data_IF_100922252913
#
_entry.id   IF_100922252913
#
_cell.length_a   1.000
_cell.length_b   1.000
_cell.length_c   1.000
_cell.angle_alpha   90.00
_cell.angle_beta   90.00
_cell.angle_gamma   90.00
#
_symmetry.space_group_name_H-M   'P 1'
#
loop_
_entity.id
_entity.type
_entity.pdbx_description
1 polymer ?
#
# COMPACT_ATOMS: atom_id res chain seq x y z
N UNK A 1 1.54 16.31 21.81
CA UNK A 1 1.17 16.10 21.05
C UNK A 1 1.39 16.04 20.04
N UNK A 2 1.47 14.75 19.40
CA UNK A 2 1.53 14.20 18.37
C UNK A 2 0.79 15.53 17.15
N UNK A 3 1.82 16.12 15.79
CA UNK A 3 1.17 16.41 14.66
C UNK A 3 0.53 15.45 13.99
N UNK A 4 -0.39 16.25 13.05
CA UNK A 4 -1.12 14.92 12.07
C UNK A 4 -0.59 15.18 10.74
N UNK A 5 -0.21 13.48 10.48
CA UNK A 5 0.25 13.48 9.24
C UNK A 5 -0.61 13.49 8.02
N UNK A 6 -0.10 13.79 6.94
CA UNK A 6 -0.59 14.29 5.84
C UNK A 6 -2.00 13.01 5.02
N UNK A 7 -2.89 13.38 4.54
CA UNK A 7 -3.76 11.92 4.00
C UNK A 7 -2.68 10.64 3.52
N UNK A 8 -3.77 9.68 4.68
CA UNK A 8 -2.69 8.53 3.90
C UNK A 8 -3.18 7.83 2.32
N UNK A 9 -4.14 8.36 1.90
CA UNK A 9 -4.84 8.02 0.31
C UNK A 9 -4.62 9.31 -0.64
N UNK A 10 -4.05 10.08 -0.50
CA UNK A 10 -3.63 11.09 -1.49
C UNK A 10 -2.86 12.06 -0.98
N UNK A 11 -2.16 12.41 0.16
CA UNK A 11 -1.38 13.14 0.83
C UNK A 11 -2.23 14.52 1.12
N UNK A 12 -2.99 14.85 0.93
CA UNK A 12 -3.94 16.45 1.72
C UNK A 12 -3.82 16.27 2.32
N UNK A 13 -3.99 17.78 3.14
CA UNK A 13 -4.20 17.91 4.43
C UNK A 13 -5.25 17.95 4.98
N UNK A 14 -5.03 17.20 6.46
CA UNK A 14 -6.12 16.76 7.30
C UNK A 14 -6.37 17.60 8.57
N UNK A 15 -7.73 17.26 8.60
CA UNK A 15 -8.39 18.41 9.59
C UNK A 15 -9.34 17.81 10.66
N UNK A 16 -9.10 18.26 12.20
CA UNK A 16 -9.71 17.20 13.45
C UNK A 16 -11.03 18.06 12.96
N UNK A 17 -12.33 17.19 12.98
CA UNK A 17 -13.46 17.70 12.87
C UNK A 17 -14.18 17.57 14.51
N UNK A 18 -14.86 18.58 15.02
CA UNK A 18 -15.69 18.47 16.45
C UNK A 18 -16.81 18.42 16.06
N UNK A 19 -17.80 17.11 16.59
CA UNK A 19 -19.26 16.97 16.59
C UNK A 19 -19.69 17.36 18.14
N UNK A 20 -20.37 18.29 18.35
CA UNK A 20 -20.92 18.87 19.08
C UNK A 20 -21.95 18.31 20.15
N UNK A 21 -21.81 18.18 21.56
CA UNK A 21 -23.28 17.55 22.10
C UNK A 21 -24.48 18.19 21.77
N UNK A 22 -25.70 17.30 21.42
CA UNK A 22 -26.98 18.03 21.22
C UNK A 22 -27.64 18.55 22.62
N UNK A 23 -27.35 18.01 23.12
CA UNK A 23 -27.20 18.78 25.11
C UNK A 23 -26.72 18.32 26.04
N UNK A 24 -26.17 19.27 26.94
CA UNK A 24 -24.99 19.14 27.95
C UNK A 24 -25.69 18.36 29.01
N UNK A 25 -26.51 17.89 29.64
CA UNK A 25 -27.37 17.07 30.72
C UNK A 25 -27.83 15.52 30.38
N UNK A 26 -28.04 14.94 29.00
CA UNK A 26 -28.30 13.82 28.81
C UNK A 26 -27.22 12.94 27.88
N UNK A 27 -26.32 12.62 28.34
CA UNK A 27 -25.47 11.62 27.82
C UNK A 27 -25.18 11.24 26.50
N UNK A 28 -25.41 12.61 25.38
CA UNK A 28 -25.36 12.96 24.18
C UNK A 28 -23.79 12.47 24.03
N UNK A 29 -23.22 11.61 23.47
CA UNK A 29 -21.99 11.88 23.48
C UNK A 29 -21.19 12.41 21.84
N UNK A 30 -21.11 13.63 22.15
CA UNK A 30 -20.25 14.42 20.99
C UNK A 30 -19.10 13.97 20.78
N UNK A 31 -18.83 13.78 19.68
CA UNK A 31 -17.78 13.57 18.86
C UNK A 31 -16.27 13.94 18.33
N UNK A 32 -15.36 13.02 17.74
CA UNK A 32 -14.40 13.84 17.07
C UNK A 32 -13.90 12.87 16.13
N UNK A 33 -13.11 13.33 15.00
CA UNK A 33 -12.97 12.70 13.88
C UNK A 33 -12.23 13.57 13.22
N UNK A 34 -11.39 13.03 12.49
CA UNK A 34 -9.99 13.61 11.30
C UNK A 34 -11.16 13.37 10.02
N UNK A 35 -10.41 14.67 9.13
CA UNK A 35 -11.43 14.68 7.53
C UNK A 35 -9.74 14.90 6.72
N UNK A 36 -9.95 14.40 5.99
CA UNK A 36 -8.96 15.12 4.55
C UNK A 36 -9.94 16.15 4.24
N UNK A 37 -9.18 17.09 3.56
CA UNK A 37 -10.03 18.11 3.03
C UNK A 37 -9.79 18.00 1.53
N UNK A 38 -9.08 17.09 0.96
CA UNK A 38 -9.15 16.96 -0.67
C UNK A 38 -9.83 15.95 -1.24
N UNK A 39 -10.00 14.36 -0.23
CA UNK A 39 -10.26 13.76 -0.57
C UNK A 39 -11.45 12.93 0.30
N UNK A 40 -11.88 13.84 0.68
CA UNK A 40 -13.12 13.24 2.10
C UNK A 40 -12.76 11.84 3.12
N UNK A 41 -11.50 11.63 2.47
CA UNK A 41 -11.64 10.08 3.85
C UNK A 41 -11.64 10.55 5.27
N UNK A 42 -11.91 9.99 5.95
CA UNK A 42 -12.38 9.98 6.99
C UNK A 42 -11.82 9.06 8.39
N UNK A 43 -11.77 9.40 9.86
CA UNK A 43 -11.15 8.47 10.59
C UNK A 43 -12.33 8.58 11.26
N UNK A 44 -12.24 7.01 12.56
CA UNK A 44 -13.46 7.00 13.32
C UNK A 44 -13.77 7.72 13.99
N UNK A 45 -14.92 8.41 14.26
CA UNK A 45 -15.27 9.26 15.32
C UNK A 45 -14.92 8.18 16.93
N UNK A 46 -14.51 9.55 17.95
CA UNK A 46 -13.78 9.01 19.04
C UNK A 46 -15.41 9.86 20.06
N UNK A 47 -15.70 9.21 21.14
CA UNK A 47 -16.55 9.55 21.94
C UNK A 47 -15.74 9.96 23.22
N UNK A 48 -16.04 10.98 23.79
CA UNK A 48 -15.48 11.38 25.00
C UNK A 48 -14.22 11.77 25.49
N UNK A 49 -13.18 10.59 24.98
CA UNK A 49 -11.64 11.15 25.06
C UNK A 49 -10.86 10.76 23.69
N UNK A 50 -10.01 11.73 23.57
CA UNK A 50 -9.36 11.91 22.28
C UNK A 50 -8.42 11.56 22.17
N UNK A 51 -7.53 11.05 23.37
CA UNK A 51 -5.90 10.64 23.26
C UNK A 51 -5.31 10.41 22.09
N UNK A 52 -6.54 9.19 21.59
CA UNK A 52 -5.81 8.32 20.37
C UNK A 52 -6.16 9.22 18.68
N UNK A 53 -7.37 10.01 19.40
CA UNK A 53 -7.61 10.53 17.41
C UNK A 53 -6.40 10.71 16.49
N UNK A 54 -5.30 11.68 16.77
CA UNK A 54 -4.62 11.93 15.97
C UNK A 54 -3.51 10.08 15.92
N UNK A 55 -3.22 9.39 16.75
CA UNK A 55 -2.83 8.13 16.71
C UNK A 55 -3.60 7.61 15.67
N UNK A 56 -4.71 7.11 15.63
CA UNK A 56 -5.29 6.33 14.98
C UNK A 56 -5.60 7.21 13.48
N UNK A 57 -5.21 8.61 13.26
CA UNK A 57 -4.81 9.08 12.07
C UNK A 57 -3.64 8.50 11.01
N UNK A 58 -2.26 9.12 12.40
CA UNK A 58 -1.57 8.91 11.19
C UNK A 58 -0.78 7.31 11.52
N UNK A 59 -1.37 6.37 12.29
CA UNK A 59 -0.96 4.72 12.00
C UNK A 59 -1.54 4.79 10.26
N UNK A 60 -2.80 5.35 10.00
CA UNK A 60 -2.89 4.80 8.28
C UNK A 60 -2.03 5.67 7.83
N UNK A 61 -0.99 6.49 7.45
CA UNK A 61 -0.52 6.90 6.82
C UNK A 61 1.17 6.65 7.00
N UNK A 62 0.93 5.49 6.28
CA UNK A 62 2.09 4.26 6.20
C UNK A 62 3.12 4.93 5.58
N UNK A 63 4.09 4.94 6.46
CA UNK A 63 5.15 5.80 5.90
C UNK A 63 5.50 5.20 4.25
N UNK A 64 6.46 6.57 3.58
CA UNK A 64 7.13 6.34 2.03
C UNK A 64 7.52 4.80 1.68
N UNK A 65 6.56 4.02 1.28
CA UNK A 65 6.82 2.67 0.97
C UNK A 65 7.03 2.75 -0.35
N UNK A 66 8.54 2.43 -0.81
CA UNK A 66 9.14 1.86 -2.21
C UNK A 66 8.70 0.64 -2.50
N UNK A 67 8.70 0.21 -3.80
CA UNK A 67 9.43 -1.48 -4.02
C UNK A 67 10.87 -1.76 -3.59
N UNK A 68 11.92 -0.58 -3.73
CA UNK A 68 13.05 -0.69 -3.19
C UNK A 68 13.03 -1.46 -1.75
N UNK A 69 12.39 -0.74 -0.97
CA UNK A 69 12.16 -0.60 0.37
C UNK A 69 11.45 -2.15 0.85
N UNK A 70 10.46 -2.57 0.12
CA UNK A 70 9.91 -3.59 0.23
C UNK A 70 10.44 -5.02 -0.40
N UNK A 71 11.36 -4.50 -1.48
CA UNK A 71 12.33 -5.67 -1.92
C UNK A 71 13.42 -6.12 -0.50
N UNK A 72 14.16 -5.05 -0.17
CA UNK A 72 15.15 -5.22 1.06
C UNK A 72 14.63 -5.79 2.33
N UNK A 73 13.04 -5.42 2.39
CA UNK A 73 12.44 -6.35 3.57
C UNK A 73 12.14 -7.55 2.93
N UNK A 74 11.44 -7.93 2.07
CA UNK A 74 11.69 -9.37 1.57
C UNK A 74 12.82 -10.19 1.41
N UNK A 75 13.84 -9.74 1.13
CA UNK A 75 15.43 -10.32 1.64
C UNK A 75 15.34 -10.79 2.56
N UNK A 76 15.54 -9.92 3.94
CA UNK A 76 15.74 -9.98 5.44
C UNK A 76 14.76 -10.99 5.69
N UNK A 77 13.25 -10.95 5.31
CA UNK A 77 12.00 -12.00 5.77
C UNK A 77 12.62 -13.08 5.60
N UNK A 78 12.72 -13.00 3.97
CA UNK A 78 13.09 -14.61 2.96
C UNK A 78 14.32 -14.87 4.19
N UNK A 79 15.45 -14.67 4.23
CA UNK A 79 16.61 -15.30 4.96
C UNK A 79 15.82 -16.23 6.31
N UNK A 80 15.24 -14.87 7.54
CA UNK A 80 14.77 -15.55 8.58
C UNK A 80 13.61 -16.54 8.39
N UNK A 81 12.89 -16.76 7.55
CA UNK A 81 11.81 -17.65 7.12
C UNK A 81 12.44 -18.70 6.80
N UNK A 82 13.79 -18.98 6.18
CA UNK A 82 14.43 -20.16 5.63
C UNK A 82 15.03 -21.06 6.27
N UNK A 83 15.57 -20.03 7.82
CA UNK A 83 16.36 -20.72 8.46
C UNK A 83 17.63 -21.45 8.17
N UNK A 84 18.17 -20.67 6.74
CA UNK A 84 19.25 -21.49 6.62
C UNK A 84 19.27 -22.68 5.35
N UNK A 85 17.84 -23.17 5.40
CA UNK A 85 17.22 -23.73 4.30
C UNK A 85 17.22 -23.47 2.87
N UNK A 86 16.82 -24.14 1.84
CA UNK A 86 16.81 -23.78 0.35
C UNK A 86 15.68 -22.47 0.27
N UNK A 87 16.03 -21.80 -0.28
CA UNK A 87 15.28 -20.68 -1.01
C UNK A 87 13.91 -21.71 -2.19
N UNK A 88 13.05 -20.93 -1.85
CA UNK A 88 11.94 -20.79 -2.84
C UNK A 88 12.05 -20.80 -4.05
N UNK A 89 11.97 -22.24 -4.70
CA UNK A 89 12.26 -21.77 -6.41
C UNK A 89 11.57 -20.89 -7.20
N UNK A 90 11.40 -20.79 -8.31
CA UNK A 90 10.27 -19.97 -9.03
C UNK A 90 8.74 -20.70 -8.96
N UNK A 91 9.03 -21.53 -8.81
CA UNK A 91 7.73 -22.47 -9.13
C UNK A 91 6.90 -22.18 -8.12
N UNK A 92 7.36 -22.61 -6.79
CA UNK A 92 6.73 -22.03 -5.60
C UNK A 92 6.41 -20.48 -5.43
N UNK A 93 7.01 -19.92 -5.83
CA UNK A 93 6.68 -18.32 -6.09
C UNK A 93 5.36 -18.18 -6.92
N UNK A 94 5.71 -18.65 -7.90
CA UNK A 94 4.60 -18.38 -9.08
C UNK A 94 3.17 -19.15 -8.43
N UNK A 95 3.26 -20.22 -7.90
CA UNK A 95 2.13 -21.00 -6.83
C UNK A 95 1.40 -20.03 -5.90
N UNK A 96 2.50 -19.08 -5.07
CA UNK A 96 2.36 -18.33 -3.87
C UNK A 96 1.65 -17.13 -4.86
N UNK A 97 1.91 -16.29 -5.61
CA UNK A 97 1.39 -15.24 -6.16
C UNK A 97 0.43 -15.60 -6.83
N UNK A 98 0.10 -16.89 -7.40
CA UNK A 98 -1.46 -17.01 -8.20
C UNK A 98 -2.48 -17.27 -6.89
N UNK A 99 -1.86 -17.75 -5.75
CA UNK A 99 -2.77 -17.98 -4.23
C UNK A 99 -3.43 -16.97 -3.98
N UNK A 100 -2.59 -15.59 -3.62
CA UNK A 100 -2.84 -14.45 -3.23
C UNK A 100 -3.49 -13.52 -4.22
N UNK A 101 -3.53 -13.80 -5.15
CA UNK A 101 -4.63 -13.24 -6.18
C UNK A 101 -5.91 -13.71 -6.54
N UNK A 102 -5.71 -15.42 -6.22
CA UNK A 102 -6.95 -16.03 -5.47
C UNK A 102 -7.84 -15.36 -4.30
N UNK A 103 -7.34 -15.53 -3.51
CA UNK A 103 -7.55 -14.72 -1.96
C UNK A 103 -8.44 -13.32 -2.39
N UNK A 104 -7.66 -12.08 -3.17
CA UNK A 104 -8.21 -10.98 -3.37
C UNK A 104 -9.27 -11.32 -4.49
N UNK A 105 -9.33 -12.27 -5.73
CA UNK A 105 -10.49 -12.66 -5.94
C UNK A 105 -11.88 -12.86 -5.32
N UNK A 106 -11.57 -13.85 -4.05
CA UNK A 106 -12.74 -14.56 -3.10
C UNK A 106 -13.71 -13.45 -2.53
N UNK A 107 -12.52 -12.27 -1.93
CA UNK A 107 -13.11 -11.36 -1.16
C UNK A 107 -13.32 -10.38 -2.25
N UNK A 108 -13.27 -9.87 -3.77
CA UNK A 108 -13.92 -9.17 -4.51
C UNK A 108 -15.60 -9.82 -4.92
N UNK A 109 -15.33 -11.15 -5.08
CA UNK A 109 -16.97 -11.73 -4.65
C UNK A 109 -17.26 -11.83 -4.17
N UNK A 110 -16.89 -11.65 -2.37
CA UNK A 110 -17.91 -11.91 -1.23
C UNK A 110 -18.63 -10.53 -1.07
N UNK A 111 -17.62 -9.39 -1.76
CA UNK A 111 -18.02 -7.96 -1.57
C UNK A 111 -19.13 -7.65 -2.49
N UNK A 112 -19.14 -7.99 -3.82
CA UNK A 112 -20.02 -7.84 -4.69
C UNK A 112 -21.41 -9.06 -4.93
N UNK A 113 -21.66 -10.31 -3.85
CA UNK A 113 -22.33 -11.05 -3.08
C UNK A 113 -22.93 -10.31 -2.78
N UNK A 114 -22.82 -9.40 -1.71
CA UNK A 114 -23.37 -8.07 -0.82
C UNK A 114 -24.01 -7.30 -1.58
N UNK A 115 -23.32 -6.48 -2.06
CA UNK A 115 -24.02 -5.38 -2.83
C UNK A 115 -25.38 -6.02 -4.01
N UNK A 116 -25.32 -7.32 -4.12
CA UNK A 116 -26.36 -7.67 -5.34
C UNK A 116 -27.34 -8.52 -4.17
N UNK A 117 -27.24 -8.68 -3.00
CA UNK A 117 -28.29 -9.18 -1.96
C UNK A 117 -28.19 -10.78 -2.47
N UNK A 118 -26.90 -11.13 -3.03
CA UNK A 118 -27.08 -12.58 -3.51
C UNK A 118 -26.92 -13.59 -1.72
N UNK A 119 -26.82 -15.02 -1.80
CA UNK A 119 -26.87 -15.61 -0.25
C UNK A 119 -25.11 -15.88 -0.12
N UNK A 120 -24.89 -16.02 0.68
CA UNK A 120 -23.48 -16.44 0.88
C UNK A 120 -22.34 -15.65 1.88
N UNK A 121 -21.44 -15.76 1.85
CA UNK A 121 -20.34 -15.49 2.88
C UNK A 121 -19.90 -13.78 2.25
N UNK A 122 -19.76 -12.77 3.25
CA UNK A 122 -19.62 -11.84 3.13
C UNK A 122 -17.47 -11.23 3.59
N UNK A 123 -17.43 -9.91 3.41
CA UNK A 123 -15.98 -9.09 3.36
C UNK A 123 -16.22 -8.20 3.53
N UNK A 124 -14.98 -7.34 3.43
CA UNK A 124 -15.02 -5.89 3.53
C UNK A 124 -13.63 -5.07 2.99
N UNK A 125 -13.34 -3.95 2.91
CA UNK A 125 -12.61 -3.59 1.96
C UNK A 125 -11.06 -3.65 2.82
N UNK A 126 -11.49 -3.66 3.89
CA UNK A 126 -10.20 -4.08 5.01
C UNK A 126 -9.44 -5.42 4.47
N UNK A 127 -10.25 -6.52 4.28
CA UNK A 127 -9.64 -8.01 4.16
C UNK A 127 -9.42 -7.59 3.00
N UNK A 128 -9.83 -6.95 1.49
CA UNK A 128 -9.61 -7.09 0.33
C UNK A 128 -8.11 -6.39 0.06
N UNK A 129 -8.04 -5.25 1.04
CA UNK A 129 -6.61 -4.63 0.95
C UNK A 129 -5.48 -5.19 1.58
N UNK A 130 -5.81 -6.61 2.28
CA UNK A 130 -4.73 -7.33 2.98
C UNK A 130 -4.15 -7.95 2.19
N UNK A 131 -5.52 -8.91 1.45
CA UNK A 131 -5.27 -10.12 0.19
C UNK A 131 -4.22 -8.86 -1.41
N UNK A 132 -5.31 -7.63 -1.57
CA UNK A 132 -3.95 -7.49 -2.30
C UNK A 132 -2.97 -6.84 -2.06
N UNK A 133 -2.27 -6.42 -0.75
CA UNK A 133 -0.99 -6.18 -0.46
C UNK A 133 0.08 -7.70 -0.29
N UNK A 134 -1.03 -8.97 -0.01
CA UNK A 134 -0.17 -10.34 -0.21
C UNK A 134 0.51 -10.30 -1.98
N UNK A 135 -0.77 -9.89 -2.74
CA UNK A 135 0.20 -9.97 -4.04
C UNK A 135 0.84 -9.16 -4.67
N UNK A 136 0.62 -7.91 -3.97
CA UNK A 136 1.92 -6.90 -4.27
C UNK A 136 3.55 -7.56 -3.90
N UNK A 137 3.39 -8.01 -2.64
CA UNK A 137 4.40 -8.97 -1.88
C UNK A 137 4.72 -10.14 -2.78
N UNK A 138 3.91 -10.99 -2.83
CA UNK A 138 4.47 -12.17 -3.60
C UNK A 138 5.09 -11.93 -5.34
N UNK A 139 4.16 -10.79 -6.35
CA UNK A 139 5.23 -10.43 -7.07
C UNK A 139 6.46 -10.01 -6.85
N UNK A 140 6.65 -8.84 -5.76
CA UNK A 140 8.11 -8.72 -5.94
C UNK A 140 8.91 -10.02 -5.33
N UNK A 141 8.56 -11.18 -4.86
CA UNK A 141 9.28 -12.57 -4.49
C UNK A 141 9.41 -13.29 -5.88
N UNK A 142 8.75 -12.91 -6.75
CA UNK A 142 8.66 -13.77 -7.98
C UNK A 142 9.83 -12.73 -8.55
N UNK A 143 9.82 -11.44 -8.84
CA UNK A 143 11.13 -10.67 -9.17
C UNK A 143 12.16 -10.79 -8.58
N UNK A 144 12.19 -11.34 -6.98
CA UNK A 144 13.59 -11.22 -6.31
C UNK A 144 14.00 -12.54 -7.17
N UNK A 145 13.19 -13.56 -7.00
CA UNK A 145 13.86 -15.23 -7.91
C UNK A 145 14.70 -14.64 -9.35
N UNK A 146 14.07 -14.09 -10.19
CA UNK A 146 14.43 -13.67 -11.44
C UNK A 146 15.42 -12.77 -11.66
N UNK A 147 15.60 -11.96 -10.23
CA UNK A 147 17.17 -10.15 -10.28
C UNK A 147 16.14 -9.46 -11.58
N UNK A 148 14.62 -9.71 -10.98
CA UNK A 148 14.17 -8.40 -12.31
C UNK A 148 13.91 -7.37 -10.90
N UNK A 149 14.44 -6.06 -11.58
CA UNK A 149 14.60 -5.00 -11.09
C UNK A 149 12.45 -4.35 -10.97
N UNK A 150 11.33 -4.57 -10.25
CA UNK A 150 10.30 -4.48 -10.26
C UNK A 150 9.82 -2.85 -10.62
N UNK A 151 10.34 -2.34 -9.79
CA UNK A 151 10.67 -0.69 -10.26
C UNK A 151 10.56 0.00 -11.22
N UNK A 152 11.48 -0.45 -11.91
CA UNK A 152 11.55 -0.08 -13.41
C UNK A 152 11.07 -0.84 -14.21
N UNK A 153 10.65 -1.60 -14.04
CA UNK A 153 9.77 -2.69 -14.42
C UNK A 153 7.94 -1.76 -14.85
N UNK A 154 8.12 -1.34 -13.81
CA UNK A 154 6.38 -0.76 -13.74
C UNK A 154 6.33 0.58 -14.65
N UNK A 155 7.38 0.99 -14.34
CA UNK A 155 8.11 2.64 -14.74
C UNK A 155 7.95 2.33 -16.38
N UNK A 156 8.71 1.81 -16.86
CA UNK A 156 8.32 1.39 -18.23
C UNK A 156 7.15 0.89 -18.87
N UNK A 157 6.39 -0.12 -17.92
CA UNK A 157 5.27 -0.37 -18.52
C UNK A 157 4.26 0.59 -18.47
N UNK A 158 4.00 1.47 -17.72
CA UNK A 158 3.17 1.89 -17.24
C UNK A 158 3.37 3.52 -18.80
N UNK A 159 4.64 3.83 -18.51
CA UNK A 159 4.85 4.97 -19.82
C UNK A 159 4.86 4.44 -21.05
N UNK A 160 5.14 3.24 -21.43
CA UNK A 160 4.49 2.87 -22.59
C UNK A 160 3.03 2.48 -22.90
N UNK A 161 2.36 2.20 -22.15
CA UNK A 161 0.82 2.14 -22.05
C UNK A 161 0.63 3.46 -21.80
N UNK A 162 0.70 4.93 -21.24
CA UNK A 162 0.27 5.84 -21.29
C UNK A 162 0.54 6.30 -22.95
N UNK A 163 1.78 6.17 -23.65
CA UNK A 163 2.21 6.56 -24.85
C UNK A 163 1.05 6.02 -25.74
N UNK A 164 1.03 4.44 -25.69
CA UNK A 164 0.47 4.10 -26.71
C UNK A 164 -1.43 4.20 -26.86
N UNK A 165 -1.55 4.97 -25.55
CA UNK A 165 -3.22 5.19 -25.66
C UNK A 165 -3.31 7.08 -25.88
N UNK A 166 -2.17 7.52 -25.88
CA UNK A 166 -2.35 8.84 -25.50
C UNK A 166 -2.40 9.91 -24.55
N UNK A 167 -2.30 9.52 -23.56
CA UNK A 167 -2.37 9.74 -21.98
C UNK A 167 -1.02 10.63 -21.84
N UNK A 168 -1.22 11.66 -21.31
CA UNK A 168 -0.57 12.55 -21.12
C UNK A 168 0.61 12.26 -19.49
N UNK A 169 -0.45 11.43 -18.50
CA UNK A 169 0.18 10.88 -17.38
C UNK A 169 1.10 9.74 -17.42
N UNK A 170 2.59 10.25 -16.96
CA UNK A 170 3.61 9.29 -16.88
C UNK A 170 4.43 8.75 -15.29
N UNK A 171 4.69 8.28 -15.30
CA UNK A 171 5.54 8.02 -13.88
C UNK A 171 6.69 8.96 -13.80
N UNK A 172 7.39 9.00 -13.54
CA UNK A 172 9.18 9.28 -13.40
C UNK A 172 10.23 8.62 -14.00
N UNK A 173 11.19 8.86 -14.51
CA UNK A 173 11.68 7.61 -15.27
C UNK A 173 12.97 7.96 -14.13
N UNK A 174 13.69 6.86 -13.68
CA UNK A 174 14.73 6.75 -12.92
C UNK A 174 16.48 7.79 -13.38
N UNK A 175 16.47 8.56 -12.96
CA UNK A 175 17.59 8.98 -13.69
C UNK A 175 18.80 8.32 -13.56
N UNK A 176 19.45 7.92 -14.76
CA UNK A 176 20.39 6.93 -15.03
C UNK A 176 21.81 7.86 -14.58
N UNK A 177 22.55 7.26 -13.63
CA UNK A 177 23.66 7.73 -13.21
C UNK A 177 24.69 8.01 -14.28
N UNK A 178 24.99 8.98 -14.25
CA UNK A 178 26.39 9.39 -14.66
C UNK A 178 27.06 8.46 -15.08
N UNK A 179 27.81 8.36 -15.94
CA UNK A 179 29.00 7.27 -16.44
C UNK A 179 30.00 7.05 -15.80
N UNK A 180 30.39 5.62 -15.46
CA UNK A 180 31.47 4.95 -15.09
C UNK A 180 32.03 5.61 -16.38
N UNK A 181 32.90 6.09 -16.05
CA UNK A 181 34.47 6.70 -16.77
C UNK A 181 35.35 5.99 -16.42
N UNK A 182 35.28 4.73 -17.10
CA UNK A 182 36.49 3.69 -16.64
C UNK A 182 37.77 5.21 -17.06
N UNK A 183 39.16 4.49 -16.17
CA UNK A 183 40.60 5.22 -15.99
C UNK A 183 41.10 4.87 -17.51
N UNK A 184 40.78 5.78 -18.66
CA UNK A 184 42.08 5.42 -19.62
C UNK A 184 43.63 4.73 -18.93
N UNK A 185 43.65 3.82 -19.13
CA UNK A 185 44.98 2.88 -18.63
C UNK A 185 45.91 3.66 -19.40
N UNK A 186 47.19 4.06 -18.63
CA UNK A 186 48.08 5.06 -18.95
C UNK A 186 48.98 3.65 -19.05
N UNK A 187 49.29 3.40 -20.67
CA UNK A 187 50.39 2.77 -20.77
C UNK A 187 51.86 3.30 -21.02
N UNK A 188 52.38 3.05 -20.07
CA UNK A 188 53.77 2.64 -20.41
C UNK A 188 54.86 1.67 -19.73
#
# INVERSE_FOLDING_TARGET
MSELLPCPFCGGEPEQVDIPADEPDHGGAGGSFILCRSCDAAGPIHFDRKENLVQDWNRRTGGDLTLAALREANERRQEEWCRGGPLPDLSFRGNELAGEVGEACNEIKKLERERHGWAGSRSSDEKLADELADVIICADLVAAVRGIDLSAAVVRKFNATSEKVGMSVMLPTPRTGRGAETPEGDAR
#
